data_IF_438713527878
#
_entry.id   IF_438713527878
#
_cell.length_a   1.000
_cell.length_b   1.000
_cell.length_c   1.000
_cell.angle_alpha   90.00
_cell.angle_beta   90.00
_cell.angle_gamma   90.00
#
_symmetry.space_group_name_H-M   'P 1'
#
loop_
_entity.id
_entity.type
_entity.pdbx_description
1 polymer ?
#
# COMPACT_ATOMS: atom_id res chain seq x y z
N UNK A 1 12.97 -4.87 -7.61
CA UNK A 1 11.64 -4.07 -7.98
C UNK A 1 10.82 -4.58 -7.07
N UNK A 2 9.84 -4.40 -5.80
CA UNK A 2 8.68 -4.91 -5.38
C UNK A 2 7.67 -3.46 -5.12
N UNK A 3 6.45 -4.58 -5.52
CA UNK A 3 5.20 -3.62 -5.37
C UNK A 3 4.32 -4.08 -4.22
N UNK A 4 3.61 -2.91 -3.66
CA UNK A 4 2.88 -3.89 -2.20
C UNK A 4 1.16 -3.66 -3.20
N UNK A 5 0.04 -3.99 -2.62
CA UNK A 5 -1.51 -4.33 -2.71
C UNK A 5 -1.93 -4.83 -1.24
N UNK A 6 -2.90 -4.46 -1.55
CA UNK A 6 -3.58 -5.01 -0.22
C UNK A 6 -4.81 -5.73 -0.47
N UNK A 7 -4.91 -7.61 0.18
CA UNK A 7 -5.45 -8.45 -0.40
C UNK A 7 -6.28 -7.95 0.83
N UNK A 8 -7.92 -8.43 0.03
CA UNK A 8 -9.42 -8.56 1.05
C UNK A 8 -9.94 -9.99 1.24
N UNK A 9 -9.28 -10.42 1.92
CA UNK A 9 -10.08 -12.11 3.04
C UNK A 9 -11.55 -11.67 3.44
N UNK A 10 -12.27 -12.28 3.66
CA UNK A 10 -13.73 -12.01 4.13
C UNK A 10 -13.42 -11.54 5.67
N UNK A 11 -12.30 -11.49 5.83
CA UNK A 11 -12.27 -11.42 7.82
C UNK A 11 -10.99 -10.72 8.00
N UNK A 12 -10.05 -10.02 7.16
CA UNK A 12 -9.09 -9.28 7.36
C UNK A 12 -8.31 -8.56 6.34
N UNK A 13 -8.01 -7.35 5.96
CA UNK A 13 -7.31 -6.94 4.83
C UNK A 13 -5.52 -7.14 5.24
N UNK A 14 -4.91 -7.85 4.54
CA UNK A 14 -3.50 -7.84 4.78
C UNK A 14 -2.99 -7.46 3.49
N UNK A 15 -1.12 -7.22 3.96
CA UNK A 15 -0.54 -6.48 2.90
C UNK A 15 0.31 -7.79 2.10
N UNK A 16 0.35 -7.78 0.41
CA UNK A 16 0.83 -8.56 -0.52
C UNK A 16 2.20 -7.69 -1.25
N UNK A 17 2.80 -8.51 -0.87
CA UNK A 17 4.39 -8.16 -1.47
C UNK A 17 4.59 -9.09 -2.74
N UNK A 18 4.33 -8.21 -3.98
CA UNK A 18 5.22 -8.64 -5.24
C UNK A 18 6.27 -8.19 -5.42
N UNK A 19 7.44 -8.90 -5.63
CA UNK A 19 8.70 -8.98 -5.47
C UNK A 19 9.46 -9.64 -6.79
N UNK A 20 10.34 -9.12 -6.97
CA UNK A 20 11.56 -9.99 -8.00
C UNK A 20 12.83 -10.83 -7.72
N UNK A 21 12.51 -10.78 -6.41
CA UNK A 21 13.81 -11.83 -6.25
C UNK A 21 12.85 -12.92 -5.20
N UNK A 22 13.98 -13.97 -4.71
CA UNK A 22 13.72 -14.91 -4.01
C UNK A 22 13.80 -14.88 -2.46
N UNK A 23 13.84 -15.44 -1.56
CA UNK A 23 14.01 -15.17 -0.12
C UNK A 23 14.60 -16.41 0.07
N UNK A 24 16.30 -16.33 0.88
CA UNK A 24 16.96 -17.70 1.18
C UNK A 24 16.17 -18.78 1.94
N UNK A 25 16.95 -20.08 1.74
CA UNK A 25 16.06 -21.05 2.31
C UNK A 25 15.98 -20.52 3.80
N UNK A 26 15.12 -21.37 4.08
CA UNK A 26 14.35 -20.86 5.72
C UNK A 26 14.44 -19.79 6.16
N UNK A 27 14.02 -18.93 5.20
CA UNK A 27 13.77 -17.72 5.17
C UNK A 27 12.12 -16.98 5.33
N UNK A 28 11.44 -16.57 6.00
CA UNK A 28 9.81 -16.21 5.42
C UNK A 28 9.57 -14.75 5.71
N UNK A 29 9.32 -14.09 4.84
CA UNK A 29 8.55 -13.21 5.35
C UNK A 29 7.63 -12.81 6.54
N UNK A 30 6.81 -11.87 7.25
CA UNK A 30 5.76 -11.84 7.76
C UNK A 30 4.84 -11.63 6.72
N UNK A 31 4.58 -10.91 5.45
CA UNK A 31 4.04 -10.64 4.65
C UNK A 31 3.67 -11.46 3.79
N UNK A 32 2.32 -11.28 3.44
CA UNK A 32 2.24 -12.64 2.05
C UNK A 32 2.50 -11.99 0.89
N UNK A 33 3.45 -12.98 -0.22
CA UNK A 33 4.03 -12.19 -1.47
C UNK A 33 4.35 -12.85 -2.17
N UNK A 34 4.73 -13.48 -3.46
CA UNK A 34 5.43 -14.05 -4.79
C UNK A 34 5.91 -13.41 -5.59
N UNK A 35 7.05 -14.19 -5.94
CA UNK A 35 8.29 -13.23 -7.22
C UNK A 35 7.50 -14.32 -8.54
N UNK A 36 6.51 -14.65 -8.97
CA UNK A 36 6.13 -15.51 -10.05
C UNK A 36 5.14 -14.63 -10.84
N UNK A 37 4.91 -12.62 -10.54
CA UNK A 37 3.62 -12.65 -10.93
C UNK A 37 4.64 -11.39 -12.16
N UNK A 38 3.50 -11.05 -13.93
CA UNK A 38 4.39 -10.37 -14.04
C UNK A 38 4.28 -8.77 -13.83
N UNK A 39 5.06 -7.96 -14.33
CA UNK A 39 5.17 -6.87 -13.98
C UNK A 39 4.25 -6.04 -14.37
N UNK A 40 3.17 -6.23 -15.03
CA UNK A 40 2.29 -5.38 -15.34
C UNK A 40 0.89 -5.41 -14.31
N UNK A 41 0.92 -7.11 -13.94
CA UNK A 41 0.04 -7.50 -12.72
C UNK A 41 0.10 -6.94 -11.50
N UNK A 42 1.62 -6.68 -10.72
CA UNK A 42 1.83 -6.46 -10.08
C UNK A 42 1.10 -4.91 -9.63
N UNK A 43 1.84 -4.06 -11.16
CA UNK A 43 1.42 -3.10 -11.24
C UNK A 43 0.31 -2.40 -10.75
N UNK A 44 -0.94 -3.10 -12.01
CA UNK A 44 -2.16 -3.07 -12.10
C UNK A 44 -2.55 -3.31 -10.75
N UNK A 45 -2.37 -4.20 -9.87
CA UNK A 45 -2.71 -4.53 -8.47
C UNK A 45 -2.40 -3.66 -7.44
N UNK A 46 -1.80 -2.84 -7.22
CA UNK A 46 -1.00 -1.83 -6.57
C UNK A 46 -1.42 -0.84 -6.17
N UNK A 47 -1.86 -0.22 -7.93
CA UNK A 47 -2.79 1.17 -7.69
C UNK A 47 -4.00 0.60 -8.14
N UNK A 48 -4.83 -0.11 -7.54
CA UNK A 48 -5.94 -0.70 -7.60
C UNK A 48 -6.69 0.12 -6.54
N UNK A 49 -6.97 1.56 -6.51
CA UNK A 49 -7.14 2.24 -5.61
C UNK A 49 -8.66 2.24 -5.74
N UNK A 50 -9.62 1.81 -4.48
CA UNK A 50 -10.84 1.90 -4.38
C UNK A 50 -11.93 3.04 -4.66
N UNK A 51 -12.72 3.13 -5.31
CA UNK A 51 -13.32 3.99 -5.80
C UNK A 51 -12.93 5.22 -6.85
N UNK A 52 -11.55 4.54 -8.00
CA UNK A 52 -10.88 4.85 -8.60
C UNK A 52 -10.60 3.41 -9.64
N UNK A 53 -10.29 3.03 -9.16
CA UNK A 53 -9.97 1.34 -10.65
C UNK A 53 -10.76 -0.02 -9.68
N UNK A 54 -11.44 -0.43 -10.62
CA UNK A 54 -11.49 -2.11 -9.97
C UNK A 54 -10.55 -2.90 -9.70
N UNK A 55 -11.06 -3.31 -9.27
CA UNK A 55 -9.74 -4.50 -8.04
C UNK A 55 -9.93 -5.34 -8.74
N UNK A 56 -8.05 -5.89 -8.66
CA UNK A 56 -7.32 -6.92 -9.29
C UNK A 56 -7.70 -8.01 -8.77
N UNK A 57 -8.32 -9.42 -9.47
CA UNK A 57 -8.78 -10.43 -9.11
C UNK A 57 -7.30 -11.82 -9.74
N UNK A 58 -6.34 -12.25 -8.55
CA UNK A 58 -6.08 -13.28 -8.70
C UNK A 58 -5.55 -14.56 -8.41
N UNK A 59 -6.26 -15.59 -8.96
CA UNK A 59 -6.64 -16.51 -8.25
C UNK A 59 -7.60 -16.68 -7.29
N UNK A 60 -7.47 -16.93 -5.88
CA UNK A 60 -8.23 -16.63 -4.84
C UNK A 60 -8.14 -15.47 -3.76
N UNK A 61 -7.41 -14.39 -5.01
CA UNK A 61 -6.87 -13.09 -4.17
C UNK A 61 -7.98 -12.22 -4.85
N UNK A 62 -8.22 -11.04 -4.04
CA UNK A 62 -8.90 -9.25 -4.46
C UNK A 62 -7.95 -8.75 -4.08
N UNK A 63 -6.88 -8.13 -4.70
CA UNK A 63 -6.08 -7.13 -4.57
C UNK A 63 -6.04 -5.76 -4.56
N UNK A 64 -6.03 -4.75 -4.02
CA UNK A 64 -6.53 -3.60 -4.23
C UNK A 64 -5.39 -2.82 -3.81
N UNK A 65 -5.11 -1.59 -3.99
CA UNK A 65 -4.13 -0.93 -3.88
C UNK A 65 -3.54 -0.47 -2.35
N UNK A 66 -1.92 -0.48 -2.75
CA UNK A 66 -0.90 -0.68 -1.30
C UNK A 66 -1.24 0.30 -0.64
N UNK A 67 -1.31 1.43 -1.03
CA UNK A 67 -2.02 2.59 -0.13
C UNK A 67 -2.92 2.58 0.89
N UNK A 68 -3.74 1.83 0.76
CA UNK A 68 -5.24 1.27 1.76
C UNK A 68 -4.21 0.87 2.39
N UNK A 69 -3.24 0.01 3.50
CA UNK A 69 -2.70 -0.82 4.09
C UNK A 69 -1.14 -0.32 4.72
N UNK A 70 -0.35 0.05 3.45
CA UNK A 70 1.13 0.81 3.67
C UNK A 70 1.06 1.70 2.95
N UNK A 71 0.67 2.67 2.84
CA UNK A 71 0.94 3.96 2.06
C UNK A 71 2.36 4.40 2.22
N UNK A 72 3.24 3.87 3.29
CA UNK A 72 4.85 4.22 3.12
C UNK A 72 5.68 3.06 3.05
N UNK A 73 5.51 2.19 1.84
CA UNK A 73 6.45 0.94 2.41
C UNK A 73 7.34 0.67 2.36
N UNK A 74 7.97 2.18 2.80
CA UNK A 74 9.86 2.00 3.66
C UNK A 74 9.46 0.98 4.60
N UNK A 75 8.79 1.01 5.64
CA UNK A 75 9.36 -0.42 6.83
C UNK A 75 9.20 -1.36 6.12
N UNK A 76 8.61 -1.56 5.10
CA UNK A 76 8.16 -2.88 4.44
C UNK A 76 9.41 -3.33 3.83
N UNK A 77 10.50 -2.59 2.98
CA UNK A 77 11.24 -2.36 2.29
C UNK A 77 12.69 -2.42 3.44
N UNK A 78 12.95 -2.12 4.61
CA UNK A 78 13.64 -2.24 5.38
C UNK A 78 13.29 -4.00 5.84
N UNK A 79 12.63 -3.86 6.13
CA UNK A 79 11.93 -5.83 6.75
C UNK A 79 12.57 -6.64 5.44
N UNK A 80 12.51 -6.34 4.07
CA UNK A 80 12.67 -7.27 3.14
C UNK A 80 14.22 -7.30 2.94
N UNK A 81 14.52 -6.22 2.98
CA UNK A 81 16.36 -6.29 2.55
C UNK A 81 16.83 -6.66 4.01
N UNK A 82 16.75 -6.34 5.20
CA UNK A 82 16.82 -7.52 6.49
C UNK A 82 16.70 -9.00 5.98
N UNK A 83 15.80 -9.85 5.53
CA UNK A 83 15.45 -10.72 4.98
C UNK A 83 16.32 -11.15 4.27
N UNK A 84 17.22 -10.70 3.08
CA UNK A 84 18.00 -10.70 2.31
C UNK A 84 18.91 -10.96 2.87
N UNK A 85 19.74 -9.23 3.82
CA UNK A 85 20.99 -9.38 4.11
C UNK A 85 21.06 -9.04 5.68
N UNK A 86 20.96 -10.30 6.22
CA UNK A 86 20.84 -9.92 7.65
C UNK A 86 21.70 -9.14 8.60
N UNK A 87 22.48 -9.50 7.92
CA UNK A 87 24.60 -9.16 8.73
C UNK A 87 25.11 -7.81 8.23
N UNK A 88 24.06 -7.77 6.47
CA UNK A 88 24.53 -6.04 5.98
C UNK A 88 24.03 -4.99 6.94
N UNK A 89 24.84 -3.53 7.12
CA UNK A 89 24.36 -2.74 7.69
C UNK A 89 23.32 -1.72 6.31
N UNK A 90 22.64 -1.26 6.63
CA UNK A 90 21.65 -0.30 5.73
C UNK A 90 22.35 1.00 5.62
N UNK A 91 23.17 1.33 4.75
CA UNK A 91 23.85 2.68 4.88
C UNK A 91 22.91 4.20 5.11
N UNK A 92 22.29 4.16 4.48
CA UNK A 92 21.03 5.16 3.65
C UNK A 92 19.94 4.27 3.40
N UNK A 93 18.53 4.98 3.56
CA UNK A 93 17.05 4.87 2.93
C UNK A 93 16.63 6.17 2.67
N UNK A 94 15.94 5.96 1.15
CA UNK A 94 15.43 7.31 0.62
C UNK A 94 13.90 7.34 0.37
N UNK A 95 13.10 7.77 1.25
CA UNK A 95 11.71 7.71 1.21
C UNK A 95 11.13 8.78 0.18
N UNK A 96 10.30 8.71 -1.10
CA UNK A 96 9.94 10.23 -1.82
C UNK A 96 8.47 9.88 -1.89
N UNK A 97 7.63 10.83 -1.01
CA UNK A 97 6.18 10.84 -1.03
C UNK A 97 5.93 11.96 -1.91
N UNK A 98 4.86 11.61 -2.01
CA UNK A 98 4.26 12.20 -3.84
C UNK A 98 3.46 14.06 -3.10
N UNK A 99 3.83 14.70 -1.74
CA UNK A 99 3.95 15.70 -1.41
C UNK A 99 2.30 15.50 -0.55
N UNK A 100 2.02 16.68 0.74
CA UNK A 100 1.19 16.87 1.16
C UNK A 100 -0.02 17.74 1.00
N UNK A 101 -1.22 17.53 1.00
CA UNK A 101 -2.15 19.17 0.80
C UNK A 101 -1.84 19.78 1.96
N UNK A 102 -1.85 21.23 1.79
CA UNK A 102 -1.71 21.96 3.25
C UNK A 102 -3.06 22.15 3.60
N UNK A 103 -3.32 21.62 5.39
CA UNK A 103 -4.32 22.33 5.96
C UNK A 103 -5.03 23.07 5.40
N UNK A 104 -6.59 23.58 4.41
CA UNK A 104 -7.34 24.27 4.45
C UNK A 104 -7.45 24.46 5.92
N UNK A 105 -7.07 26.09 6.12
CA UNK A 105 -8.17 26.46 6.97
C UNK A 105 -9.68 26.98 6.39
N UNK A 106 -10.52 26.07 6.02
CA UNK A 106 -12.26 26.68 5.91
C UNK A 106 -12.39 27.06 7.13
N UNK A 107 -11.87 28.66 7.14
CA UNK A 107 -12.93 29.68 7.22
C UNK A 107 -14.51 29.01 7.10
N UNK A 108 -15.08 29.67 7.95
CA UNK A 108 -16.36 29.49 7.71
C UNK A 108 -17.17 29.55 6.15
N UNK A 109 -18.41 28.74 5.79
CA UNK A 109 -19.12 28.62 4.55
C UNK A 109 -18.96 28.49 3.35
N UNK A 110 -19.17 26.88 3.17
CA UNK A 110 -19.35 26.40 2.16
C UNK A 110 -19.97 25.33 1.93
N UNK A 111 -21.53 25.44 1.84
CA UNK A 111 -22.52 24.31 1.62
C UNK A 111 -22.54 23.51 0.46
N UNK A 112 -21.45 22.61 0.68
CA UNK A 112 -20.92 21.78 -0.66
C UNK A 112 -21.93 20.29 -0.43
N UNK A 113 -23.43 20.71 -1.39
CA UNK A 113 -23.86 19.25 -1.98
C UNK A 113 -23.36 18.26 -1.92
N UNK A 114 -22.97 17.09 -1.02
CA UNK A 114 -22.32 16.03 -1.54
C UNK A 114 -23.53 14.71 -1.69
N UNK A 115 -23.72 14.49 -2.86
CA UNK A 115 -24.38 12.98 -3.09
C UNK A 115 -23.19 11.77 -3.39
N UNK A 116 -22.02 12.31 -2.65
CA UNK A 116 -20.76 11.56 -2.22
C UNK A 116 -21.48 10.79 -1.35
N UNK A 117 -21.55 9.36 -1.22
CA UNK A 117 -21.74 8.52 -0.07
C UNK A 117 -20.64 8.77 1.21
N UNK A 118 -21.00 9.77 2.44
CA UNK A 118 -20.56 9.85 3.32
C UNK A 118 -19.02 8.93 4.17
N UNK A 119 -19.30 7.82 3.56
CA UNK A 119 -18.16 6.55 3.13
C UNK A 119 -17.02 6.90 2.62
N UNK A 120 -17.25 7.25 0.96
CA UNK A 120 -16.18 7.80 0.43
C UNK A 120 -15.21 8.79 1.23
N UNK A 121 -15.62 10.32 1.47
CA UNK A 121 -15.20 11.04 2.21
C UNK A 121 -14.23 10.61 3.78
N UNK A 122 -14.89 9.81 4.90
CA UNK A 122 -14.32 9.18 5.49
C UNK A 122 -13.26 8.40 5.12
N UNK A 123 -13.44 7.49 4.24
CA UNK A 123 -12.38 6.34 3.82
C UNK A 123 -11.23 7.24 3.19
N UNK A 124 -11.24 8.36 2.57
CA UNK A 124 -10.45 9.39 1.98
C UNK A 124 -9.43 10.05 3.29
N UNK A 125 -10.61 10.11 3.91
CA UNK A 125 -9.71 10.78 5.34
C UNK A 125 -9.22 9.70 6.42
N UNK A 126 -9.58 8.69 6.25
CA UNK A 126 -8.59 7.26 7.07
C UNK A 126 -7.51 7.23 6.37
N UNK A 127 -7.37 7.38 5.16
CA UNK A 127 -6.02 7.29 4.46
C UNK A 127 -5.36 8.62 4.13
N UNK A 128 -5.79 9.56 3.98
CA UNK A 128 -5.08 11.02 4.26
C UNK A 128 -4.49 11.12 5.69
N UNK A 129 -5.46 10.91 7.22
CA UNK A 129 -4.53 10.71 8.67
C UNK A 129 -4.03 10.03 8.50
N UNK A 130 -3.54 8.38 8.00
CA UNK A 130 -2.55 7.53 7.77
C UNK A 130 -1.08 7.70 7.36
N UNK A 131 -1.45 8.70 6.09
CA UNK A 131 -0.38 9.34 5.36
C UNK A 131 0.42 10.55 6.90
N UNK A 132 -0.87 11.16 7.54
CA UNK A 132 0.04 11.85 8.46
C UNK A 132 0.45 11.27 9.82
N UNK A 133 1.41 10.38 9.54
CA UNK A 133 2.87 10.19 10.45
C UNK A 133 3.65 10.61 10.51
N UNK A 134 3.69 11.70 11.88
CA UNK A 134 4.72 12.21 12.54
C UNK A 134 4.37 11.91 13.79
#
# INVERSE_FOLDING_TARGET
>A
FSAIASIFDHVQIMAYIFRNYTLPPRVESQYMGSHRHKLWEAVRASAAAPTYFEEFKHGNYVLSDGGIMVNNPCAVAIHEAKLLWPNTPIQCVISFGTGRTPPSLADGSETKNTNASSWKDKFDKILASATDTE
#
